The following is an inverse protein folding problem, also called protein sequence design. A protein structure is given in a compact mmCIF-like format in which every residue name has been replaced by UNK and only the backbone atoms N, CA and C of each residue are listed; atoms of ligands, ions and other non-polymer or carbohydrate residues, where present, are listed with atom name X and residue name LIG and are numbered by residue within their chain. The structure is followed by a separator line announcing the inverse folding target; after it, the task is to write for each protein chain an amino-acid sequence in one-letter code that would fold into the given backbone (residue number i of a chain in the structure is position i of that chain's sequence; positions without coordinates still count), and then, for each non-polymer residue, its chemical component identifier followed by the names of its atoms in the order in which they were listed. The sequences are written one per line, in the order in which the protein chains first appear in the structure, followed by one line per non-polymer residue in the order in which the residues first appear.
data_IF_101798857616
#
_entry.id   IF_101798857616
#
_cell.length_a   1.000
_cell.length_b   1.000
_cell.length_c   1.000
_cell.angle_alpha   90.00
_cell.angle_beta   90.00
_cell.angle_gamma   90.00
#
_symmetry.space_group_name_H-M   'P 1'
#
loop_
_entity.id
_entity.type
_entity.pdbx_description
1 polymer ?
#
# COMPACT_ATOMS: atom_id res chain seq x y z
N UNK A 1 10.48 -19.30 -3.08
CA UNK A 1 9.98 -18.41 -2.51
C UNK A 1 8.94 -19.23 -1.84
N UNK A 2 9.07 -19.12 0.27
CA UNK A 2 7.98 -19.67 0.68
C UNK A 2 7.53 -18.41 1.00
N UNK A 3 6.12 -19.48 1.38
CA UNK A 3 5.01 -17.57 2.24
C UNK A 3 5.54 -17.36 3.21
N UNK A 4 6.82 -18.10 4.02
CA UNK A 4 6.61 -17.20 5.59
C UNK A 4 8.17 -16.47 5.01
N UNK A 5 8.38 -16.37 3.93
CA UNK A 5 9.98 -15.15 3.74
C UNK A 5 9.79 -14.30 3.61
N UNK A 6 10.18 -12.97 4.45
CA UNK A 6 10.14 -11.53 4.48
C UNK A 6 9.93 -10.95 3.04
N UNK A 7 9.29 -10.33 3.04
CA UNK A 7 8.69 -9.67 1.77
C UNK A 7 9.17 -8.11 2.01
N UNK A 8 9.11 -7.23 3.00
CA UNK A 8 9.82 -5.96 3.34
C UNK A 8 9.77 -5.81 5.00
N UNK A 9 10.78 -5.04 5.51
CA UNK A 9 10.76 -4.60 6.77
C UNK A 9 10.63 -3.01 6.59
N UNK A 10 9.83 -2.28 7.15
CA UNK A 10 9.06 -1.29 7.34
C UNK A 10 9.16 -0.59 9.28
N UNK A 11 10.40 0.56 9.05
CA UNK A 11 10.27 0.57 10.17
C UNK A 11 9.41 2.09 10.60
N UNK A 12 8.81 2.04 12.20
CA UNK A 12 7.73 2.70 12.88
C UNK A 12 8.46 3.66 13.87
N UNK A 13 7.63 4.72 14.05
CA UNK A 13 8.37 5.78 15.01
C UNK A 13 8.69 5.10 16.48
N UNK A 14 7.91 3.86 17.13
CA UNK A 14 7.57 3.24 17.80
C UNK A 14 7.08 4.32 19.59
N UNK A 15 6.70 3.68 20.05
CA UNK A 15 6.61 4.25 21.73
C UNK A 15 7.70 4.71 22.98
N UNK A 16 9.05 4.03 22.37
CA UNK A 16 10.09 3.94 23.36
C UNK A 16 11.11 5.21 22.47
N UNK A 17 10.70 5.91 21.33
CA UNK A 17 12.01 7.25 21.00
C UNK A 17 12.51 6.26 19.90
N UNK A 18 12.91 4.99 20.09
CA UNK A 18 13.44 4.36 18.94
C UNK A 18 12.34 3.68 18.13
N UNK A 19 13.21 4.00 16.37
CA UNK A 19 12.02 3.45 15.38
C UNK A 19 12.12 1.70 15.53
N UNK A 20 11.19 1.02 15.32
CA UNK A 20 11.01 -0.14 15.25
C UNK A 20 10.94 -1.03 13.80
N UNK A 21 11.51 -2.03 13.35
CA UNK A 21 11.55 -2.57 12.20
C UNK A 21 10.15 -3.48 12.08
N UNK A 22 9.00 -3.55 10.97
CA UNK A 22 8.09 -4.57 11.02
C UNK A 22 8.47 -4.85 10.00
N UNK A 23 8.42 -6.68 9.92
CA UNK A 23 8.70 -7.38 9.03
C UNK A 23 7.50 -7.85 8.47
N UNK A 24 7.23 -7.75 7.34
CA UNK A 24 5.82 -7.96 6.31
C UNK A 24 6.34 -9.57 5.94
N UNK A 25 5.13 -10.69 5.83
CA UNK A 25 5.81 -11.61 4.82
C UNK A 25 4.94 -11.62 3.80
N UNK A 26 5.67 -12.87 2.73
CA UNK A 26 5.24 -12.89 1.83
C UNK A 26 3.93 -13.25 1.16
N UNK A 27 3.32 -14.48 2.37
CA UNK A 27 2.24 -14.96 1.93
C UNK A 27 0.94 -14.36 2.43
N UNK A 28 1.36 -13.95 4.07
CA UNK A 28 0.24 -13.57 4.67
C UNK A 28 0.09 -11.95 4.16
N UNK A 29 0.64 -10.99 3.61
CA UNK A 29 0.84 -9.77 3.13
C UNK A 29 -0.31 -9.79 1.78
N UNK A 30 0.30 -11.24 0.94
CA UNK A 30 -0.50 -11.02 -0.55
C UNK A 30 -2.11 -11.65 -0.19
N UNK A 31 -2.08 -12.30 1.21
CA UNK A 31 -3.65 -13.20 1.10
C UNK A 31 -4.38 -11.95 1.81
N UNK A 32 -3.92 -11.43 2.38
CA UNK A 32 -4.54 -10.10 3.63
C UNK A 32 -4.47 -8.93 2.76
N UNK A 33 -3.67 -8.21 1.46
CA UNK A 33 -4.14 -7.51 0.42
C UNK A 33 -5.08 -7.83 -0.40
N UNK A 34 -5.21 -9.31 -1.09
CA UNK A 34 -5.97 -9.31 -2.35
C UNK A 34 -7.39 -9.70 -1.20
N UNK A 35 -7.86 -9.98 -0.03
CA UNK A 35 -8.86 -10.08 0.54
C UNK A 35 -9.96 -8.60 0.71
N UNK A 36 -8.43 -7.59 1.06
CA UNK A 36 -9.17 -6.52 0.98
C UNK A 36 -9.50 -5.19 -0.25
N UNK A 37 -8.58 -5.88 -0.80
CA UNK A 37 -8.52 -4.84 -2.15
C UNK A 37 -10.08 -6.04 -2.87
N UNK A 38 -10.17 -6.92 -2.74
CA UNK A 38 -11.40 -7.74 -3.55
C UNK A 38 -12.91 -7.03 -2.60
N UNK A 39 -12.79 -7.41 -1.24
CA UNK A 39 -14.17 -7.18 -0.11
C UNK A 39 -14.53 -5.83 0.50
N UNK A 40 -13.40 -4.80 0.80
CA UNK A 40 -13.68 -3.42 1.27
C UNK A 40 -13.52 -2.66 0.55
N UNK A 41 -12.27 -2.74 -0.79
CA UNK A 41 -12.09 -1.40 -1.71
C UNK A 41 -12.92 -1.86 -2.75
N UNK A 42 -13.66 -3.16 -3.24
CA UNK A 42 -13.94 -3.64 -4.12
C UNK A 42 -13.86 -3.35 -5.48
N UNK A 43 -12.02 -3.38 -5.75
CA UNK A 43 -11.63 -3.67 -6.71
C UNK A 43 -11.32 -4.80 -7.55
N UNK A 44 -11.88 -5.07 -8.39
CA UNK A 44 -11.42 -5.66 -9.81
C UNK A 44 -10.30 -5.51 -10.79
N UNK A 45 -9.98 -6.72 -10.96
CA UNK A 45 -8.79 -6.67 -12.31
C UNK A 45 -9.26 -6.14 -13.43
N UNK A 46 -8.24 -5.40 -14.18
CA UNK A 46 -8.40 -4.11 -15.03
C UNK A 46 -8.80 -3.25 -14.53
N UNK A 47 -9.13 -2.77 -13.45
CA UNK A 47 -9.72 -1.52 -13.51
C UNK A 47 -8.19 -0.51 -12.36
N UNK A 48 -8.59 0.79 -12.69
CA UNK A 48 -7.47 1.58 -11.93
C UNK A 48 -7.82 2.18 -10.77
N UNK A 49 -6.77 2.21 -9.63
CA UNK A 49 -6.94 2.72 -8.23
C UNK A 49 -6.15 3.29 -7.66
N UNK A 50 -6.92 4.52 -7.49
CA UNK A 50 -6.11 5.68 -6.71
C UNK A 50 -5.97 5.38 -5.32
N UNK A 51 -4.54 5.48 -4.54
CA UNK A 51 -4.59 6.02 -3.13
C UNK A 51 -3.81 6.89 -2.95
N UNK A 52 -4.66 8.19 -2.55
CA UNK A 52 -3.65 9.15 -2.24
C UNK A 52 -3.34 9.58 -0.61
N UNK A 53 -2.00 8.24 -0.56
CA UNK A 53 -1.12 8.12 0.06
C UNK A 53 0.45 8.14 0.22
N UNK A 54 1.69 8.56 0.93
CA UNK A 54 3.07 8.46 0.80
C UNK A 54 3.45 7.17 0.51
N UNK A 55 3.85 6.74 -0.63
CA UNK A 55 5.16 5.15 -0.48
C UNK A 55 5.49 4.99 0.97
N UNK A 56 5.97 6.22 1.51
CA UNK A 56 6.86 5.85 2.78
C UNK A 56 6.48 5.46 3.31
N UNK A 57 4.57 5.23 3.95
CA UNK A 57 3.96 4.69 4.76
C UNK A 57 3.53 3.54 4.44
N UNK A 58 2.87 2.29 5.70
CA UNK A 58 2.48 1.24 5.36
C UNK A 58 1.31 1.05 4.24
N UNK A 59 0.59 2.50 4.70
CA UNK A 59 -0.73 2.41 3.48
C UNK A 59 -0.37 2.75 2.45
N UNK A 60 0.84 3.45 1.88
CA UNK A 60 1.43 3.90 0.99
C UNK A 60 1.65 2.34 -0.17
N UNK A 61 2.43 1.77 0.81
CA UNK A 61 2.91 -0.14 -0.07
C UNK A 61 1.73 -1.00 0.13
N UNK A 62 1.01 -0.93 0.95
CA UNK A 62 -0.04 -1.67 0.91
C UNK A 62 -1.30 -1.21 -0.37
N UNK A 63 -1.77 -0.02 -0.46
CA UNK A 63 -2.93 0.14 -1.19
C UNK A 63 -2.03 1.06 -2.47
N UNK A 64 -1.25 1.55 -2.81
CA UNK A 64 -0.50 2.01 -4.06
C UNK A 64 0.11 1.35 -4.63
N UNK A 65 0.85 0.32 -4.51
CA UNK A 65 2.07 -0.56 -4.52
C UNK A 65 1.48 -2.12 -4.67
N UNK A 66 1.32 -2.28 -3.56
CA UNK A 66 0.83 -4.17 -3.71
C UNK A 66 -0.37 -4.84 -3.96
N UNK A 67 -1.50 -3.76 -3.25
CA UNK A 67 -2.99 -4.25 -3.37
C UNK A 67 -3.45 -3.97 -4.55
N UNK A 68 -2.79 -3.19 -5.53
CA UNK A 68 -3.96 -2.77 -6.85
C UNK A 68 -3.00 -4.07 -7.74
N UNK A 69 -1.75 -4.17 -7.61
CA UNK A 69 -1.31 -5.00 -8.40
C UNK A 69 -1.54 -6.75 -8.11
N UNK A 70 -1.31 -6.82 -7.00
CA UNK A 70 -2.57 -8.44 -6.43
C UNK A 70 -3.68 -9.07 -7.08
N UNK A 71 -4.62 -7.65 -7.61
CA UNK A 71 -5.32 -7.74 -8.06
C UNK A 71 -5.62 -7.62 -9.69
N UNK A 72 -4.49 -7.20 -10.47
CA UNK A 72 -4.48 -7.14 -11.35
C UNK A 72 -4.81 -6.17 -12.23
N UNK A 73 -5.07 -4.66 -11.02
CA UNK A 73 -5.49 -3.40 -11.61
C UNK A 73 -4.32 -2.41 -11.60
N UNK A 74 -4.59 -1.21 -12.37
CA UNK A 74 -3.51 -0.12 -12.68
C UNK A 74 -3.89 0.68 -10.96
N UNK A 75 -2.42 0.93 -10.83
CA UNK A 75 -2.33 1.90 -9.88
C UNK A 75 -1.74 3.43 -10.16
N UNK A 76 -2.31 4.36 -9.53
CA UNK A 76 -2.00 5.67 -10.27
C UNK A 76 -0.75 6.54 -8.85
N UNK A 77 0.54 6.71 -9.54
CA UNK A 77 1.43 7.66 -8.47
C UNK A 77 1.43 8.92 -8.91
N UNK A 78 0.86 9.27 -7.98
CA UNK A 78 0.77 11.03 -7.72
C UNK A 78 2.25 11.47 -6.96
N UNK A 79 3.08 12.63 -8.37
CA UNK A 79 4.17 12.91 -7.76
C UNK A 79 4.07 14.05 -7.24
N UNK A 80 3.76 14.42 -5.83
CA UNK A 80 3.53 15.86 -5.36
C UNK A 80 3.08 15.18 -3.88
N UNK A 81 2.20 17.04 -3.49
CA UNK A 81 1.10 17.01 -2.07
C UNK A 81 0.09 16.96 -2.47
N UNK A 82 -0.64 16.05 -1.57
CA UNK A 82 -2.14 16.28 -1.84
C UNK A 82 -3.01 17.28 -2.10
N UNK A 83 -2.24 19.10 -1.43
CA UNK A 83 -2.85 20.19 -1.33
C UNK A 83 -1.98 21.06 -2.04
N UNK A 84 -0.96 20.61 -3.37
CA UNK A 84 -0.42 21.35 -4.16
C UNK A 84 -0.47 20.71 -5.35
N UNK A 85 -0.25 21.50 -6.25
CA UNK A 85 -0.68 22.83 -6.30
C UNK A 85 -2.10 23.65 -5.58
N UNK A 86 -2.71 22.97 -5.64
CA UNK A 86 -3.76 23.67 -5.67
C UNK A 86 -4.88 22.58 -4.42
N UNK A 87 -5.71 22.84 -3.35
CA UNK A 87 -6.68 21.72 -2.76
C UNK A 87 -7.47 21.26 -3.57
N UNK A 88 -7.72 21.79 -5.01
CA UNK A 88 -8.59 20.66 -6.11
C UNK A 88 -7.42 19.44 -7.30
N UNK A 89 -6.66 19.65 -6.79
CA UNK A 89 -5.40 19.20 -7.68
C UNK A 89 -5.45 17.55 -7.65
N UNK A 90 -6.63 16.84 -6.85
CA UNK A 90 -6.81 15.58 -6.90
C UNK A 90 -8.14 15.03 -7.28
N UNK A 91 -8.82 16.28 -7.65
CA UNK A 91 -10.44 16.49 -8.64
C UNK A 91 -9.72 16.72 -9.85
#
# INVERSE_FOLDING_TARGET
MKATDPLYILYTSGTTGKPKGIIRDQGGTAVALDWTMNYIMGIKSKETYFAASDIGWVVGHNFTVYGPLIRGAATVLFEGKPMLPHPGVLW
#
